data_IF_212873951670
#
_entry.id   IF_212873951670
#
_cell.length_a   1.000
_cell.length_b   1.000
_cell.length_c   1.000
_cell.angle_alpha   90.00
_cell.angle_beta   90.00
_cell.angle_gamma   90.00
#
_symmetry.space_group_name_H-M   'P 1'
#
loop_
_entity.id
_entity.type
_entity.pdbx_description
1 polymer ?
#
# COMPACT_ATOMS: atom_id res chain seq x y z
N UNK A 1 59.86 36.93 -2.28
CA UNK A 1 58.70 36.92 -2.25
C UNK A 1 57.86 36.69 -2.65
N UNK A 2 57.31 35.72 -3.39
CA UNK A 2 56.47 35.46 -4.41
C UNK A 2 55.15 34.09 -4.01
N UNK A 3 54.79 34.09 -2.93
CA UNK A 3 54.42 32.62 -2.68
C UNK A 3 52.50 33.30 -2.24
N UNK A 4 52.24 33.97 -2.75
CA UNK A 4 50.93 34.69 -2.19
C UNK A 4 50.18 34.50 -3.78
N UNK A 5 50.27 34.83 -4.82
CA UNK A 5 49.77 34.59 -6.14
C UNK A 5 49.38 33.11 -6.69
N UNK A 6 50.04 32.50 -6.92
CA UNK A 6 49.52 31.13 -7.26
C UNK A 6 48.38 30.98 -6.15
N UNK A 7 48.09 30.84 -5.20
CA UNK A 7 47.06 30.36 -3.87
C UNK A 7 45.66 30.85 -4.54
N UNK A 8 45.26 32.38 -4.90
CA UNK A 8 44.59 33.27 -5.40
C UNK A 8 43.75 32.60 -6.35
N UNK A 9 45.20 32.38 -7.42
CA UNK A 9 44.42 32.10 -9.13
C UNK A 9 44.24 31.12 -8.88
N UNK A 10 44.61 30.07 -8.32
CA UNK A 10 44.18 28.76 -7.97
C UNK A 10 42.54 28.57 -7.42
N UNK A 11 42.74 29.11 -6.14
CA UNK A 11 41.15 29.00 -5.64
C UNK A 11 40.00 30.09 -6.93
N UNK A 12 40.54 30.99 -7.73
CA UNK A 12 39.52 31.97 -8.50
C UNK A 12 39.41 30.79 -10.05
N UNK A 13 40.70 29.37 -10.27
CA UNK A 13 40.06 28.82 -11.15
C UNK A 13 38.78 27.93 -10.68
N UNK A 14 39.16 27.49 -9.26
CA UNK A 14 37.64 26.46 -8.94
C UNK A 14 36.61 27.05 -8.83
N UNK A 15 36.62 28.39 -8.17
CA UNK A 15 35.22 28.78 -8.28
C UNK A 15 34.54 28.91 -9.67
N UNK A 16 35.54 29.18 -10.69
CA UNK A 16 34.84 29.36 -11.74
C UNK A 16 34.50 28.22 -12.37
N UNK A 17 35.08 26.57 -12.05
CA UNK A 17 34.78 25.56 -12.33
C UNK A 17 33.41 24.96 -11.46
N UNK A 18 33.67 25.47 -10.54
CA UNK A 18 31.85 25.17 -9.81
C UNK A 18 30.96 25.85 -9.98
N UNK A 19 30.87 26.97 -10.73
CA UNK A 19 30.40 28.50 -11.15
C UNK A 19 29.75 27.74 -12.55
N UNK A 20 30.96 26.74 -13.57
CA UNK A 20 29.93 26.10 -14.73
C UNK A 20 29.43 24.59 -14.57
N UNK A 21 29.90 24.05 -13.56
CA UNK A 21 29.36 22.81 -12.91
C UNK A 21 27.76 22.87 -12.45
N UNK A 22 27.64 24.31 -11.41
CA UNK A 22 26.50 25.04 -11.60
C UNK A 22 25.31 25.44 -12.03
N UNK A 23 25.95 25.49 -13.29
CA UNK A 23 25.46 26.21 -15.11
C UNK A 23 24.80 25.16 -15.69
N UNK A 24 25.63 23.53 -15.30
CA UNK A 24 24.84 22.43 -16.42
C UNK A 24 24.32 21.45 -15.41
N UNK A 25 23.83 22.17 -14.55
CA UNK A 25 22.95 21.95 -13.35
C UNK A 25 21.10 22.00 -13.69
N UNK A 26 21.49 23.56 -14.16
CA UNK A 26 20.36 24.00 -13.94
C UNK A 26 19.59 23.57 -15.09
N UNK A 27 19.92 23.20 -16.36
CA UNK A 27 18.93 22.76 -17.65
C UNK A 27 17.83 21.23 -17.21
N UNK A 28 18.77 20.32 -16.55
CA UNK A 28 18.26 19.02 -15.69
C UNK A 28 17.25 19.22 -14.64
N UNK A 29 18.03 20.50 -13.90
CA UNK A 29 16.84 20.62 -13.07
C UNK A 29 15.53 21.11 -13.66
N UNK A 30 15.67 21.78 -14.41
CA UNK A 30 14.52 22.29 -14.59
C UNK A 30 13.25 21.95 -15.30
N UNK A 31 13.79 21.05 -16.68
CA UNK A 31 13.35 19.40 -16.96
C UNK A 31 12.73 18.74 -16.06
N UNK A 32 13.49 18.24 -14.81
CA UNK A 32 12.73 17.58 -13.62
C UNK A 32 11.37 18.34 -12.91
N UNK A 33 12.11 20.01 -12.62
CA UNK A 33 11.00 20.59 -12.25
C UNK A 33 9.26 20.22 -13.26
N UNK A 34 9.64 20.77 -14.49
CA UNK A 34 8.80 20.60 -15.50
C UNK A 34 7.95 19.36 -15.76
N UNK A 35 8.85 18.29 -14.95
CA UNK A 35 7.91 17.02 -15.09
C UNK A 35 7.42 16.71 -14.37
N UNK A 36 7.82 17.20 -13.05
CA UNK A 36 6.91 16.99 -11.80
C UNK A 36 5.84 17.91 -12.03
N UNK A 37 5.65 19.50 -12.56
CA UNK A 37 4.67 20.20 -12.35
C UNK A 37 3.41 19.36 -13.72
N UNK A 38 4.16 18.80 -14.25
CA UNK A 38 3.01 18.10 -15.74
C UNK A 38 2.61 16.73 -14.71
N UNK A 39 3.25 16.48 -14.01
CA UNK A 39 2.21 14.79 -13.13
C UNK A 39 1.46 15.47 -11.98
N UNK A 40 1.73 17.02 -11.51
CA UNK A 40 0.75 17.14 -10.56
C UNK A 40 -0.17 17.44 -11.11
N UNK A 41 -0.09 18.62 -12.18
CA UNK A 41 -1.53 18.81 -13.18
C UNK A 41 -2.05 17.99 -13.78
N UNK A 42 -1.76 16.95 -14.26
CA UNK A 42 -2.35 15.70 -14.68
C UNK A 42 -3.20 14.91 -13.45
N UNK A 43 -2.25 14.86 -12.35
CA UNK A 43 -3.18 14.33 -10.96
C UNK A 43 -4.61 15.25 -10.55
N UNK A 44 -4.07 16.50 -10.58
CA UNK A 44 -4.99 17.31 -9.89
C UNK A 44 -5.96 17.59 -10.90
N UNK A 45 -5.86 17.37 -12.09
CA UNK A 45 -7.35 16.95 -13.07
C UNK A 45 -7.96 16.17 -13.15
N UNK A 46 -7.38 14.59 -12.82
CA UNK A 46 -7.54 13.39 -12.52
C UNK A 46 -8.95 13.36 -11.20
N UNK A 47 -8.00 14.36 -10.43
CA UNK A 47 -9.35 14.45 -8.93
C UNK A 47 -10.16 14.98 -9.14
N UNK A 48 -9.97 16.20 -9.87
CA UNK A 48 -11.39 17.04 -9.55
C UNK A 48 -12.20 16.38 -10.58
N UNK A 49 -12.04 15.57 -11.91
CA UNK A 49 -12.87 15.06 -12.42
C UNK A 49 -13.52 13.63 -11.56
N UNK A 50 -13.08 13.09 -10.83
CA UNK A 50 -13.61 11.87 -9.82
C UNK A 50 -14.25 12.30 -8.78
N UNK A 51 -13.53 13.76 -8.16
CA UNK A 51 -15.00 14.59 -7.02
C UNK A 51 -16.16 14.80 -7.57
N UNK A 52 -16.03 15.48 -9.09
CA UNK A 52 -17.22 16.20 -9.90
C UNK A 52 -18.19 14.77 -10.13
N UNK A 53 -17.61 13.49 -10.52
CA UNK A 53 -18.37 12.66 -11.02
C UNK A 53 -19.00 12.11 -9.44
N UNK A 54 -18.06 11.99 -8.22
CA UNK A 54 -18.45 11.63 -7.12
C UNK A 54 -20.10 12.33 -6.84
N UNK A 55 -19.36 13.44 -7.02
CA UNK A 55 -20.77 14.69 -6.27
C UNK A 55 -22.19 14.45 -6.86
N UNK A 56 -21.90 13.96 -8.26
CA UNK A 56 -22.68 14.31 -9.49
C UNK A 56 -23.31 13.08 -9.12
N UNK A 57 -22.93 11.55 -8.45
CA UNK A 57 -23.40 10.26 -8.89
C UNK A 57 -24.09 9.93 -7.15
N UNK A 58 -23.56 11.28 -5.93
CA UNK A 58 -23.81 11.09 -4.31
C UNK A 58 -23.37 9.92 -3.90
N UNK A 59 -22.46 8.91 -4.39
CA UNK A 59 -21.62 7.77 -3.83
C UNK A 59 -20.34 7.60 -4.36
N UNK A 60 -19.34 8.31 -3.30
CA UNK A 60 -17.80 7.89 -3.58
C UNK A 60 -18.29 6.08 -2.81
N UNK A 61 -17.83 4.99 -4.13
CA UNK A 61 -18.03 3.86 -3.74
C UNK A 61 -16.51 3.48 -3.66
N UNK A 62 -16.17 2.74 -2.95
CA UNK A 62 -15.01 2.43 -2.26
C UNK A 62 -14.26 1.79 -3.13
N UNK A 63 -14.94 1.26 -4.17
CA UNK A 63 -14.02 0.68 -5.47
C UNK A 63 -13.44 1.69 -6.60
N UNK A 64 -14.29 2.81 -6.30
CA UNK A 64 -13.51 4.10 -6.99
C UNK A 64 -12.63 4.51 -6.22
N UNK A 65 -12.56 4.52 -4.95
CA UNK A 65 -11.44 5.19 -4.53
C UNK A 65 -10.53 4.24 -4.41
N UNK A 66 -10.46 2.69 -4.49
CA UNK A 66 -9.38 1.83 -4.51
C UNK A 66 -9.03 2.05 -6.08
N UNK A 67 -9.63 1.79 -7.46
CA UNK A 67 -9.36 2.37 -8.29
C UNK A 67 -8.25 3.23 -8.64
N UNK A 68 -8.85 4.11 -7.84
CA UNK A 68 -8.00 5.54 -8.05
C UNK A 68 -6.53 5.99 -7.64
N UNK A 69 -6.51 4.61 -6.35
CA UNK A 69 -5.42 4.52 -5.52
C UNK A 69 -4.26 4.00 -6.71
N UNK A 70 -4.82 2.51 -7.13
CA UNK A 70 -4.11 1.96 -8.35
C UNK A 70 -4.04 2.27 -9.14
N UNK A 71 -4.20 3.72 -9.93
CA UNK A 71 -4.35 4.19 -11.11
C UNK A 71 -3.14 5.72 -10.75
N UNK A 72 -2.98 6.19 -9.48
CA UNK A 72 -1.99 6.96 -9.35
C UNK A 72 -0.82 5.81 -8.72
N UNK A 73 -0.86 4.61 -7.73
CA UNK A 73 0.16 3.96 -7.99
C UNK A 73 0.74 3.57 -9.22
N UNK A 74 0.21 2.80 -10.18
CA UNK A 74 0.61 2.77 -11.53
C UNK A 74 1.21 3.77 -12.17
N UNK A 75 0.85 5.05 -12.30
CA UNK A 75 1.40 5.82 -12.89
C UNK A 75 3.08 6.15 -12.30
N UNK A 76 2.87 5.97 -10.75
CA UNK A 76 3.93 6.32 -10.07
C UNK A 76 4.87 5.31 -10.22
N UNK A 77 4.77 4.48 -10.81
CA UNK A 77 4.99 3.13 -11.12
C UNK A 77 6.30 3.10 -12.55
N UNK A 78 4.94 3.94 -13.36
CA UNK A 78 5.79 4.05 -14.68
C UNK A 78 6.78 5.43 -14.82
N UNK A 79 6.60 5.86 -13.51
CA UNK A 79 7.67 7.16 -13.39
C UNK A 79 8.76 7.22 -12.63
N UNK A 80 9.37 5.67 -12.49
CA UNK A 80 10.59 5.99 -12.10
C UNK A 80 11.69 6.23 -11.00
N UNK A 81 10.72 6.69 -10.32
CA UNK A 81 11.71 7.98 -9.12
C UNK A 81 11.22 7.46 -8.11
N UNK A 82 9.88 7.77 -7.97
CA UNK A 82 9.18 7.91 -6.32
C UNK A 82 9.03 6.51 -5.92
N UNK A 83 8.49 5.45 -7.05
CA UNK A 83 8.45 4.19 -6.51
C UNK A 83 9.88 2.88 -6.29
N UNK A 84 11.13 3.65 -6.85
CA UNK A 84 12.10 3.18 -6.58
C UNK A 84 12.59 3.49 -5.12
N UNK A 85 11.94 5.02 -4.73
CA UNK A 85 12.43 5.67 -3.49
C UNK A 85 11.62 4.81 -2.30
N UNK A 86 10.31 4.71 -2.87
CA UNK A 86 8.99 3.85 -1.59
C UNK A 86 9.62 2.57 -1.96
N UNK A 87 10.07 1.67 -2.76
CA UNK A 87 9.77 0.41 -2.50
C UNK A 87 11.19 -0.33 -2.18
N UNK A 88 12.77 0.68 -2.15
CA UNK A 88 13.71 0.70 -1.21
C UNK A 88 13.35 0.96 0.07
N UNK A 89 12.32 1.13 0.93
CA UNK A 89 11.85 2.03 1.89
C UNK A 89 10.86 1.14 3.16
N UNK A 90 9.39 0.69 1.66
CA UNK A 90 8.41 0.15 2.29
C UNK A 90 8.23 -1.41 1.39
N UNK A 91 8.90 -2.25 1.87
CA UNK A 91 9.17 -3.06 0.97
C UNK A 91 7.61 -4.33 0.66
N UNK A 92 6.72 -3.40 0.41
CA UNK A 92 5.68 -4.19 -0.09
C UNK A 92 4.36 -4.21 1.30
N UNK A 93 3.21 -3.74 1.09
CA UNK A 93 2.27 -3.97 2.35
C UNK A 93 2.26 -6.11 1.94
N UNK A 94 2.48 -6.21 3.29
CA UNK A 94 1.98 -7.74 3.71
C UNK A 94 0.50 -8.08 4.65
N UNK A 95 -0.39 -7.53 3.97
CA UNK A 95 -1.83 -7.42 4.87
C UNK A 95 -1.51 -9.27 4.20
N UNK A 96 -1.64 -9.60 3.14
CA UNK A 96 -1.56 -11.02 2.85
C UNK A 96 -0.69 -11.99 3.10
N UNK A 97 0.01 -11.73 3.97
CA UNK A 97 1.50 -11.80 4.13
C UNK A 97 2.81 -12.14 3.40
N UNK A 98 4.16 -13.33 3.76
CA UNK A 98 4.98 -13.24 3.14
C UNK A 98 6.49 -13.20 3.98
N UNK A 99 7.46 -13.67 3.45
CA UNK A 99 8.51 -13.30 3.74
C UNK A 99 9.38 -12.14 4.39
N UNK A 100 9.81 -11.88 5.06
CA UNK A 100 10.57 -10.62 5.76
C UNK A 100 11.43 -11.15 6.17
N UNK A 101 12.23 -9.57 6.04
CA UNK A 101 14.19 -9.55 6.09
C UNK A 101 14.57 -8.84 7.32
N UNK A 102 15.13 -9.02 7.90
CA UNK A 102 15.73 -8.08 9.06
C UNK A 102 16.22 -6.75 8.88
N UNK A 103 15.72 -5.74 9.28
CA UNK A 103 15.99 -4.50 8.95
C UNK A 103 15.02 -3.75 7.83
N UNK A 104 13.73 -4.33 7.68
CA UNK A 104 12.69 -4.34 6.73
C UNK A 104 11.78 -3.27 7.64
N UNK A 105 10.72 -2.39 6.45
CA UNK A 105 9.89 -1.76 7.56
C UNK A 105 8.91 -2.75 6.35
N UNK A 106 7.64 -3.35 7.58
CA UNK A 106 6.32 -3.86 6.81
C UNK A 106 5.22 -3.24 6.96
N UNK A 107 4.04 -2.99 6.36
CA UNK A 107 2.99 -2.47 6.25
C UNK A 107 2.14 -3.89 6.57
N UNK A 108 1.77 -4.14 7.71
CA UNK A 108 0.99 -5.19 8.12
C UNK A 108 -0.25 -5.11 8.75
N UNK A 109 -1.88 -5.42 8.54
CA UNK A 109 -3.17 -4.96 9.03
C UNK A 109 -4.63 -5.17 8.38
N UNK A 110 -5.30 -6.24 8.68
CA UNK A 110 -6.66 -6.17 8.18
C UNK A 110 -7.35 -5.27 8.99
N UNK A 111 -6.94 -4.65 9.98
CA UNK A 111 -7.37 -3.37 10.77
C UNK A 111 -7.11 -2.17 11.14
N UNK A 112 -6.19 -2.04 10.28
CA UNK A 112 -5.35 -0.45 10.71
C UNK A 112 -4.11 -0.96 9.80
N UNK A 113 -3.57 0.10 9.08
CA UNK A 113 -2.20 0.24 8.97
C UNK A 113 -0.82 0.08 9.86
N UNK A 114 -0.53 -1.59 10.26
CA UNK A 114 0.37 -1.17 11.25
C UNK A 114 1.89 -1.41 10.89
N UNK A 115 2.92 -1.08 11.85
CA UNK A 115 4.02 -1.56 10.78
C UNK A 115 5.06 -2.26 11.94
N UNK A 116 5.46 -3.32 11.26
CA UNK A 116 6.49 -4.28 11.28
C UNK A 116 7.59 -4.46 11.35
N UNK A 117 8.56 -4.54 12.00
CA UNK A 117 9.37 -4.17 11.38
C UNK A 117 10.26 -5.45 12.55
N UNK A 118 10.81 -7.06 11.70
CA UNK A 118 11.73 -7.82 12.07
C UNK A 118 13.13 -7.93 12.52
N UNK A 119 13.35 -7.93 13.50
CA UNK A 119 15.24 -8.34 13.94
C UNK A 119 15.49 -9.57 13.54
N UNK A 120 14.92 -10.52 12.61
CA UNK A 120 15.56 -11.74 12.57
C UNK A 120 14.57 -12.04 10.70
N UNK A 121 15.67 -13.20 10.14
CA UNK A 121 14.67 -13.21 9.26
C UNK A 121 13.37 -14.60 9.46
N UNK A 122 12.08 -14.13 8.74
CA UNK A 122 10.88 -14.80 8.98
C UNK A 122 9.85 -15.19 8.19
N UNK A 123 8.18 -15.52 7.69
CA UNK A 123 7.38 -14.56 7.22
C UNK A 123 6.01 -14.24 7.80
N UNK A 124 5.51 -13.45 7.50
CA UNK A 124 3.75 -13.33 7.82
C UNK A 124 2.93 -14.40 7.59
N UNK A 125 2.53 -14.53 8.45
CA UNK A 125 1.74 -15.81 7.81
C UNK A 125 0.12 -14.92 7.98
N UNK A 126 -0.80 -14.82 7.08
CA UNK A 126 -2.18 -14.34 7.78
C UNK A 126 -2.91 -15.19 8.63
N UNK A 127 -3.40 -14.90 9.37
CA UNK A 127 -4.10 -16.16 10.31
C UNK A 127 -5.24 -16.21 9.53
N UNK A 128 -5.46 -17.14 9.16
CA UNK A 128 -6.55 -18.02 7.91
C UNK A 128 -7.62 -17.79 8.63
N UNK A 129 -8.40 -17.02 7.58
CA UNK A 129 -10.04 -16.57 7.68
C UNK A 129 -10.77 -17.76 9.01
N UNK A 130 -10.65 -17.26 9.72
CA UNK A 130 -11.35 -18.14 11.05
C UNK A 130 -13.02 -18.85 10.73
N UNK A 131 -12.24 -20.28 10.33
CA UNK A 131 -13.62 -20.98 9.64
C UNK A 131 -14.56 -20.79 11.32
N UNK A 132 -15.81 -20.33 11.53
CA UNK A 132 -16.69 -19.98 12.46
C UNK A 132 -16.69 -21.86 13.00
N UNK A 133 -15.91 -21.89 14.08
CA UNK A 133 -16.28 -23.40 14.61
C UNK A 133 -17.24 -23.04 15.70
N UNK A 134 -18.69 -23.79 15.15
CA UNK A 134 -19.43 -23.87 15.88
C UNK A 134 -19.76 -25.01 16.39
N UNK A 135 -19.15 -25.27 18.00
CA UNK A 135 -19.48 -25.97 19.28
C UNK A 135 -20.85 -26.25 19.89
N UNK A 136 -21.63 -27.24 19.03
CA UNK A 136 -23.04 -27.77 20.08
C UNK A 136 -22.61 -28.76 20.57
N UNK A 137 -22.58 -28.19 21.63
CA UNK A 137 -23.43 -29.05 23.22
C UNK A 137 -24.63 -29.60 23.02
N UNK A 138 -24.68 -30.79 23.24
CA UNK A 138 -25.95 -31.23 23.27
C UNK A 138 -25.68 -32.16 24.39
N UNK A 139 -26.84 -31.60 25.28
CA UNK A 139 -26.92 -32.66 27.06
C UNK A 139 -28.32 -32.72 27.03
N UNK A 140 -28.39 -34.11 26.81
CA UNK A 140 -29.52 -35.01 27.33
C UNK A 140 -30.40 -35.47 25.88
N UNK A 141 -30.74 -37.33 26.38
CA UNK A 141 -31.26 -37.82 25.45
C UNK A 141 -30.35 -38.78 24.51
N UNK A 142 -30.68 -40.37 24.56
CA UNK A 142 -30.05 -41.58 24.03
C UNK A 142 -29.44 -41.16 22.99
N UNK A 143 -28.34 -41.46 21.81
CA UNK A 143 -27.07 -41.38 20.78
C UNK A 143 -28.56 -42.24 20.21
N UNK A 144 -29.44 -43.30 19.91
CA UNK A 144 -30.12 -43.79 19.36
C UNK A 144 -31.11 -43.18 19.03
N UNK A 145 -31.40 -42.10 19.12
CA UNK A 145 -32.56 -40.98 18.73
C UNK A 145 -32.15 -39.99 17.59
N UNK A 146 -30.92 -39.66 18.04
CA UNK A 146 -29.99 -38.85 16.97
C UNK A 146 -29.79 -39.28 15.65
N UNK A 147 -29.58 -40.55 15.42
CA UNK A 147 -29.06 -40.84 14.63
C UNK A 147 -29.96 -41.29 13.68
N UNK A 148 -31.67 -41.21 14.20
CA UNK A 148 -32.93 -41.35 13.08
C UNK A 148 -33.24 -39.88 12.70
N UNK A 149 -32.75 -38.99 12.94
CA UNK A 149 -32.98 -37.50 13.45
C UNK A 149 -32.07 -36.41 12.05
N UNK A 150 -30.98 -37.23 11.39
CA UNK A 150 -30.56 -36.57 10.51
C UNK A 150 -31.01 -35.52 9.75
N UNK A 151 -31.74 -35.74 8.91
CA UNK A 151 -32.74 -34.97 7.94
C UNK A 151 -33.29 -33.50 8.52
N UNK A 152 -33.75 -34.11 9.94
CA UNK A 152 -34.62 -32.81 10.42
C UNK A 152 -33.19 -32.15 11.16
N UNK A 153 -31.80 -32.29 11.53
CA UNK A 153 -30.96 -31.73 12.23
C UNK A 153 -30.43 -31.08 10.91
N UNK A 154 -30.25 -31.29 9.67
CA UNK A 154 -29.53 -30.76 9.07
C UNK A 154 -30.39 -29.86 8.11
N UNK A 155 -31.56 -29.90 8.00
CA UNK A 155 -32.72 -28.88 7.74
C UNK A 155 -32.68 -27.71 8.46
N UNK A 156 -32.56 -28.08 10.01
CA UNK A 156 -32.66 -26.95 11.11
C UNK A 156 -31.57 -26.48 10.75
N UNK A 157 -30.59 -26.56 10.44
CA UNK A 157 -29.35 -26.21 10.51
C UNK A 157 -29.32 -25.39 8.93
N UNK A 158 -29.08 -25.70 7.76
CA UNK A 158 -29.39 -25.05 6.80
C UNK A 158 -30.47 -23.80 6.74
N UNK A 159 -31.70 -23.97 7.61
CA UNK A 159 -32.71 -22.82 7.96
C UNK A 159 -31.77 -21.65 8.78
N UNK A 160 -31.41 -21.98 9.72
CA UNK A 160 -30.53 -21.41 10.48
C UNK A 160 -29.39 -20.28 9.77
N UNK A 161 -28.74 -21.19 8.60
CA UNK A 161 -27.93 -20.55 7.88
C UNK A 161 -28.16 -19.58 7.01
N UNK A 162 -29.43 -20.09 6.37
CA UNK A 162 -30.01 -18.87 5.11
C UNK A 162 -30.39 -17.77 5.88
N UNK A 163 -31.13 -17.94 7.76
CA UNK A 163 -31.45 -17.18 8.22
C UNK A 163 -30.12 -15.60 8.70
N UNK A 164 -28.99 -16.15 8.99
CA UNK A 164 -27.61 -15.74 9.03
C UNK A 164 -27.37 -15.11 7.42
N UNK A 165 -27.35 -15.61 6.91
CA UNK A 165 -26.97 -15.08 5.45
C UNK A 165 -27.45 -13.71 4.92
N UNK A 166 -28.86 -13.66 5.44
CA UNK A 166 -29.93 -12.58 5.24
C UNK A 166 -29.93 -11.49 6.52
N UNK A 167 -29.04 -11.38 7.23
CA UNK A 167 -29.13 -10.50 8.12
C UNK A 167 -28.14 -9.87 8.52
N UNK A 168 -26.80 -10.22 7.76
CA UNK A 168 -25.78 -9.60 6.81
C UNK A 168 -25.82 -8.40 5.52
#
# INVERSE_FOLDING_TARGET
>A
MSLDQDGLSAVTARAAEAAAALDALKAPAERAARSIDEAFARAGASLVKSLARAASDGQVSLAELARAVLGAAGAALKGGGLAEALSKRFSGARADGGPVLPGGAYLVGERGPEVFRPASAGSIEPAGSGGVSVTVNVQGGEAAGLVRSDAQIAQALARAVTLGARRL
#
